data_IF_428704819528
#
_entry.id   IF_428704819528
#
_cell.length_a   1.000
_cell.length_b   1.000
_cell.length_c   1.000
_cell.angle_alpha   90.00
_cell.angle_beta   90.00
_cell.angle_gamma   90.00
#
_symmetry.space_group_name_H-M   'P 1'
#
loop_
_entity.id
_entity.type
_entity.pdbx_description
1 polymer ?
#
# COMPACT_ATOMS: atom_id res chain seq x y z
N UNK A 1 -32.00 -15.64 13.43
CA UNK A 1 -30.94 -15.26 12.83
C UNK A 1 -30.73 -14.37 11.74
N UNK A 2 -31.60 -13.71 11.16
CA UNK A 2 -32.09 -12.37 10.30
C UNK A 2 -31.66 -11.37 11.49
N UNK A 3 -31.72 -11.21 12.89
CA UNK A 3 -31.54 -9.97 13.49
C UNK A 3 -29.90 -9.61 13.75
N UNK A 4 -29.30 -10.88 13.91
CA UNK A 4 -27.88 -10.79 14.75
C UNK A 4 -26.88 -10.68 13.43
N UNK A 5 -27.19 -10.55 12.44
CA UNK A 5 -26.81 -10.34 10.74
C UNK A 5 -27.19 -8.86 10.53
N UNK A 6 -28.45 -8.40 10.86
CA UNK A 6 -28.95 -6.79 10.96
C UNK A 6 -28.09 -5.91 11.97
N UNK A 7 -27.39 -6.74 13.02
CA UNK A 7 -27.17 -5.75 14.29
C UNK A 7 -25.64 -5.78 13.75
N UNK A 8 -24.83 -6.33 13.50
CA UNK A 8 -23.75 -6.39 13.15
C UNK A 8 -23.32 -5.70 11.54
N UNK A 9 -23.87 -5.59 10.38
CA UNK A 9 -24.13 -5.00 9.60
C UNK A 9 -24.25 -3.37 10.16
N UNK A 10 -25.50 -3.40 11.39
CA UNK A 10 -25.44 -1.77 11.58
C UNK A 10 -24.29 -1.72 12.67
N UNK A 11 -23.59 -2.34 13.19
CA UNK A 11 -22.38 -1.91 14.25
C UNK A 11 -21.29 -1.71 13.58
N UNK A 12 -20.87 -2.12 12.07
CA UNK A 12 -19.60 -2.53 11.53
C UNK A 12 -19.47 -2.16 10.27
N UNK A 13 -20.73 -2.22 9.62
CA UNK A 13 -21.02 -1.64 7.76
C UNK A 13 -20.16 -1.89 6.67
N UNK A 14 -20.32 -1.84 5.45
CA UNK A 14 -18.98 -2.54 4.22
C UNK A 14 -18.01 -1.86 4.28
N UNK A 15 -17.71 -0.23 4.56
CA UNK A 15 -16.46 0.02 4.68
C UNK A 15 -15.15 -0.04 5.28
N UNK A 16 -15.64 -0.81 6.51
CA UNK A 16 -14.98 -1.76 7.11
C UNK A 16 -13.85 -3.03 6.21
N UNK A 17 -14.41 -3.70 5.46
CA UNK A 17 -14.58 -4.38 4.92
C UNK A 17 -13.22 -3.64 3.60
N UNK A 18 -13.85 -2.87 3.06
CA UNK A 18 -13.15 -2.17 1.90
C UNK A 18 -11.88 -1.70 2.10
N UNK A 19 -11.83 -0.87 3.54
CA UNK A 19 -10.23 -0.60 4.14
C UNK A 19 -9.55 -1.74 4.08
N UNK A 20 -9.86 -2.91 5.00
CA UNK A 20 -8.88 -3.90 5.25
C UNK A 20 -8.65 -5.06 4.07
N UNK A 21 -9.48 -4.50 2.63
CA UNK A 21 -9.39 -5.07 1.54
C UNK A 21 -7.69 -4.13 0.61
N UNK A 22 -7.97 -3.18 1.16
CA UNK A 22 -6.77 -2.01 0.62
C UNK A 22 -6.07 -2.39 1.24
N UNK A 23 -5.68 -2.59 2.16
CA UNK A 23 -4.64 -3.10 2.96
C UNK A 23 -3.88 -4.09 2.80
N UNK A 24 -4.65 -5.04 2.88
CA UNK A 24 -3.51 -6.19 2.02
C UNK A 24 -4.12 -6.39 0.63
N UNK A 25 -4.18 -5.36 -0.34
CA UNK A 25 -3.95 -5.44 -1.49
C UNK A 25 -2.48 -4.23 -1.24
N UNK A 26 -1.96 -3.71 -0.86
CA UNK A 26 -1.12 -2.89 -0.52
C UNK A 26 0.23 -3.59 -0.18
N UNK A 27 -0.71 -4.55 1.15
CA UNK A 27 1.04 -5.40 1.45
C UNK A 27 0.94 -6.13 0.71
N UNK A 28 0.15 -6.89 -0.29
CA UNK A 28 0.61 -8.11 -1.03
C UNK A 28 1.75 -7.08 -2.21
N UNK A 29 1.03 -6.43 -2.72
CA UNK A 29 2.10 -5.41 -3.52
C UNK A 29 3.46 -4.93 -3.27
N UNK A 30 3.69 -4.74 -1.86
CA UNK A 30 4.96 -4.51 -0.96
C UNK A 30 5.72 -5.75 -1.02
N UNK A 31 5.11 -6.95 -0.67
CA UNK A 31 5.46 -7.56 -0.62
C UNK A 31 6.50 -8.52 -1.72
N UNK A 32 5.68 -8.23 -2.91
CA UNK A 32 6.10 -8.62 -4.05
C UNK A 32 7.18 -7.68 -4.80
N UNK A 33 6.94 -6.55 -4.29
CA UNK A 33 7.83 -5.35 -5.09
C UNK A 33 8.40 -4.38 -4.43
N UNK A 34 8.61 -4.68 -3.16
CA UNK A 34 8.99 -3.65 -1.66
C UNK A 34 10.18 -3.55 -2.03
N UNK A 35 11.34 -4.24 -2.70
CA UNK A 35 12.65 -4.22 -2.65
C UNK A 35 13.21 -4.08 -4.46
N UNK A 36 11.96 -4.30 -4.87
CA UNK A 36 12.55 -4.48 -6.51
C UNK A 36 11.74 -3.65 -7.13
N UNK A 37 10.74 -2.33 -7.25
CA UNK A 37 10.62 -1.23 -7.67
C UNK A 37 10.50 -0.27 -6.77
N UNK A 38 11.26 -0.25 -5.73
CA UNK A 38 10.84 1.06 -4.68
C UNK A 38 12.45 1.47 -4.66
N UNK A 39 13.15 2.56 -4.84
CA UNK A 39 14.42 3.36 -4.62
C UNK A 39 14.92 3.60 -3.44
N UNK A 40 15.74 2.89 -2.79
CA UNK A 40 16.16 2.97 -1.62
C UNK A 40 16.50 4.83 -1.49
N UNK A 41 16.42 5.88 -0.40
CA UNK A 41 16.98 6.43 -0.27
C UNK A 41 18.11 6.82 0.46
N UNK A 42 19.44 7.65 0.39
CA UNK A 42 19.54 8.40 -1.12
C UNK A 42 19.35 7.29 -1.81
N UNK A 43 19.20 7.60 -3.28
CA UNK A 43 18.90 6.72 -4.75
C UNK A 43 19.74 7.35 -5.91
N UNK A 44 20.30 6.69 -6.13
CA UNK A 44 21.17 6.92 -7.52
C UNK A 44 20.74 5.88 -8.97
N UNK A 45 20.23 6.64 -10.05
CA UNK A 45 19.80 5.43 -10.72
C UNK A 45 20.75 5.33 -12.04
N UNK A 46 22.01 5.53 -11.87
CA UNK A 46 23.34 5.28 -12.49
C UNK A 46 23.84 3.66 -11.62
N UNK A 47 23.87 4.07 -10.43
CA UNK A 47 24.33 2.70 -9.95
C UNK A 47 23.45 1.47 -9.73
N UNK A 48 21.87 2.35 -9.51
CA UNK A 48 20.97 0.76 -9.13
C UNK A 48 19.68 1.44 -10.46
N UNK A 49 19.91 0.77 -11.70
CA UNK A 49 18.89 0.93 -12.65
C UNK A 49 17.37 -0.20 -12.16
N UNK A 50 16.71 0.62 -11.66
CA UNK A 50 15.34 -0.20 -11.26
C UNK A 50 14.32 -0.09 -12.58
N UNK A 51 13.65 -0.90 -12.77
CA UNK A 51 12.56 -1.40 -14.09
C UNK A 51 11.17 -1.06 -13.23
N UNK A 52 10.55 -0.56 -14.03
CA UNK A 52 8.88 0.42 -13.16
C UNK A 52 8.89 0.73 -12.48
N UNK A 53 10.15 1.53 -11.62
CA UNK A 53 9.81 2.33 -10.58
C UNK A 53 8.76 2.86 -10.13
N UNK A 54 7.94 2.31 -8.48
CA UNK A 54 6.94 2.59 -8.43
C UNK A 54 6.93 3.74 -7.39
N UNK A 55 8.21 3.78 -6.76
CA UNK A 55 8.67 5.17 -5.62
C UNK A 55 9.42 4.74 -5.09
N UNK A 56 9.69 5.88 -3.54
CA UNK A 56 11.26 5.40 -2.66
C UNK A 56 10.43 4.84 -1.72
N UNK A 57 11.80 4.19 -0.99
CA UNK A 57 11.88 3.16 0.31
C UNK A 57 12.73 4.51 1.33
N UNK A 58 12.57 4.81 2.53
CA UNK A 58 13.27 4.86 3.47
C UNK A 58 13.37 4.35 5.42
N UNK A 59 14.30 3.82 5.55
CA UNK A 59 14.45 3.54 6.83
C UNK A 59 13.86 4.96 7.76
N UNK A 60 13.24 4.63 8.62
CA UNK A 60 12.99 5.29 9.72
C UNK A 60 14.29 6.05 10.26
N UNK A 61 15.13 5.17 10.80
CA UNK A 61 16.30 5.04 11.67
C UNK A 61 17.44 4.03 11.14
N UNK A 62 18.31 4.36 11.49
CA UNK A 62 19.58 3.62 11.24
C UNK A 62 19.92 2.47 12.01
N UNK A 63 18.84 1.90 12.82
CA UNK A 63 18.84 0.68 13.27
C UNK A 63 18.03 -0.34 12.41
N UNK A 64 18.48 -1.71 12.73
CA UNK A 64 18.06 -3.08 11.57
C UNK A 64 16.71 -3.31 11.28
N UNK A 65 15.47 -3.06 12.94
CA UNK A 65 14.76 -3.44 12.90
C UNK A 65 13.30 -1.85 12.91
N UNK A 66 14.38 -0.67 12.48
CA UNK A 66 13.61 0.20 11.93
C UNK A 66 12.17 0.09 10.60
N UNK A 67 10.99 0.65 11.23
CA UNK A 67 10.20 0.50 9.94
C UNK A 67 10.47 1.18 8.50
N UNK A 68 10.40 0.40 7.81
CA UNK A 68 10.46 1.04 6.37
C UNK A 68 9.20 1.74 6.35
N UNK A 69 9.46 3.30 5.73
CA UNK A 69 8.21 4.31 4.61
C UNK A 69 8.61 4.04 3.41
N UNK A 70 7.26 3.44 2.71
CA UNK A 70 7.31 3.58 1.30
C UNK A 70 6.69 4.75 1.26
N UNK A 71 7.04 5.90 -0.40
CA UNK A 71 6.39 6.65 -0.60
C UNK A 71 6.43 6.25 -2.24
N UNK A 72 4.88 5.96 -2.15
CA UNK A 72 4.51 5.82 -3.78
C UNK A 72 3.86 6.84 -4.22
N UNK A 73 4.43 6.69 -5.86
CA UNK A 73 3.82 7.77 -6.57
C UNK A 73 2.35 7.49 -7.32
N UNK A 74 1.87 8.52 -7.00
CA UNK A 74 0.16 8.37 -7.31
C UNK A 74 0.13 7.83 -8.83
N UNK A 75 0.92 7.67 -9.70
CA UNK A 75 0.14 6.91 -10.78
C UNK A 75 0.45 4.88 -10.60
N UNK A 76 0.88 4.80 -10.09
CA UNK A 76 1.33 3.33 -9.93
C UNK A 76 0.19 3.21 -8.40
N UNK A 77 -0.15 4.03 -7.70
CA UNK A 77 -0.50 3.93 -6.25
C UNK A 77 -2.11 3.59 -7.15
N UNK A 78 -2.68 4.31 -7.66
CA UNK A 78 -4.20 4.25 -8.27
C UNK A 78 -4.32 3.52 -9.44
N UNK A 79 -3.40 3.02 -10.56
CA UNK A 79 -3.49 2.02 -11.23
C UNK A 79 -3.45 0.33 -11.03
N UNK A 80 -2.42 0.34 -9.85
CA UNK A 80 -1.66 -1.33 -9.58
C UNK A 80 -2.81 -1.43 -8.30
N UNK A 81 -1.86 -0.61 -7.16
CA UNK A 81 -2.39 -0.65 -5.78
C UNK A 81 -3.67 -0.72 -5.19
N UNK A 82 -4.11 0.15 -5.80
CA UNK A 82 -5.91 0.55 -5.43
C UNK A 82 -6.23 0.28 -6.79
N UNK A 83 -6.19 -0.64 -7.57
CA UNK A 83 -6.92 -1.16 -8.92
C UNK A 83 -7.74 -1.65 -8.61
N UNK A 84 -8.97 -1.32 -8.52
CA UNK A 84 -10.57 -1.74 -8.16
C UNK A 84 -11.01 -0.90 -7.05
N UNK A 85 -10.53 -0.48 -6.27
CA UNK A 85 -11.35 0.62 -5.29
C UNK A 85 -11.49 2.01 -6.25
N UNK A 86 -12.20 2.88 -5.68
CA UNK A 86 -13.22 4.02 -5.99
C UNK A 86 -11.63 4.83 -5.67
N UNK A 87 -10.62 5.48 -5.97
CA UNK A 87 -9.36 6.46 -5.45
C UNK A 87 -9.77 7.62 -5.50
N UNK A 88 -11.30 8.13 -5.57
CA UNK A 88 -11.45 9.40 -5.12
C UNK A 88 -11.93 9.14 -3.36
N UNK A 89 -11.95 8.02 -3.13
CA UNK A 89 -12.73 8.15 -1.59
C UNK A 89 -11.48 8.15 -0.58
N UNK A 90 -10.11 8.79 -1.37
CA UNK A 90 -9.37 8.17 -0.12
C UNK A 90 -8.06 9.18 -0.49
N UNK A 91 -8.31 10.40 -1.49
CA UNK A 91 -7.42 11.11 -1.44
C UNK A 91 -7.28 12.24 -1.06
#
# INVERSE_FOLDING_TARGET
IQHSFNAWVKEFGTGNKEHQQIIEQCEAFLNAYGLSRFAPLPYDPSSMPIRDLAGYRKRKSSHDDAPLVFYTFPATFEKEIAQGFNARQFA
#
